data_IF_655829900425
#
_entry.id   IF_655829900425
#
_cell.length_a   1.000
_cell.length_b   1.000
_cell.length_c   1.000
_cell.angle_alpha   90.00
_cell.angle_beta   90.00
_cell.angle_gamma   90.00
#
_symmetry.space_group_name_H-M   'P 1'
#
loop_
_entity.id
_entity.type
_entity.pdbx_description
1 polymer ?
#
# COMPACT_ATOMS: atom_id res chain seq x y z
N UNK A 1 -53.64 66.82 6.39
CA UNK A 1 -53.75 66.57 5.18
C UNK A 1 -52.05 66.04 5.53
N UNK A 2 -51.81 64.77 6.00
CA UNK A 2 -51.03 63.48 5.82
C UNK A 2 -49.50 63.78 6.46
N UNK A 3 -48.98 62.96 6.63
CA UNK A 3 -49.35 61.85 6.73
C UNK A 3 -48.06 61.21 8.23
N UNK A 4 -48.56 59.99 8.45
CA UNK A 4 -47.71 58.68 9.83
C UNK A 4 -46.75 58.42 9.23
N UNK A 5 -45.43 58.53 8.65
CA UNK A 5 -44.28 57.56 8.26
C UNK A 5 -43.85 56.63 9.62
N UNK A 6 -44.63 55.93 9.29
CA UNK A 6 -44.47 54.25 10.27
C UNK A 6 -43.18 53.67 10.49
N UNK A 7 -42.49 53.87 11.53
CA UNK A 7 -40.74 53.05 11.91
C UNK A 7 -41.33 51.60 11.67
N UNK A 8 -41.44 50.75 11.04
CA UNK A 8 -40.61 49.30 10.97
C UNK A 8 -40.37 48.88 10.24
N UNK A 9 -38.74 47.98 11.10
CA UNK A 9 -37.80 47.25 10.53
C UNK A 9 -36.89 47.01 11.08
N UNK A 10 -37.09 46.65 12.36
CA UNK A 10 -36.17 46.19 12.76
C UNK A 10 -36.38 44.71 14.26
N UNK A 11 -37.28 43.96 13.85
CA UNK A 11 -37.51 42.74 14.23
C UNK A 11 -36.91 41.59 13.79
N UNK A 12 -37.12 41.94 12.47
CA UNK A 12 -37.19 40.42 11.76
C UNK A 12 -35.72 40.25 11.56
N UNK A 13 -34.84 41.29 11.37
CA UNK A 13 -33.53 40.87 11.34
C UNK A 13 -32.77 40.48 12.36
N UNK A 14 -32.99 40.36 13.49
CA UNK A 14 -32.76 40.13 14.77
C UNK A 14 -33.08 38.04 14.29
N UNK A 15 -33.83 37.65 14.26
CA UNK A 15 -34.72 36.49 13.98
C UNK A 15 -33.68 35.57 12.91
N UNK A 16 -33.11 36.71 11.69
CA UNK A 16 -32.73 36.12 10.74
C UNK A 16 -31.42 36.18 10.78
N UNK A 17 -30.46 36.79 11.48
CA UNK A 17 -28.84 36.30 11.97
C UNK A 17 -29.10 35.61 12.95
N UNK A 18 -30.01 35.44 13.84
CA UNK A 18 -29.40 34.16 14.80
C UNK A 18 -29.88 32.66 14.05
N UNK A 19 -30.57 32.35 13.07
CA UNK A 19 -30.78 31.51 12.11
C UNK A 19 -30.04 31.04 11.58
N UNK A 20 -29.34 32.33 10.78
CA UNK A 20 -27.72 32.35 9.91
C UNK A 20 -26.86 31.61 11.21
N UNK A 21 -26.40 32.57 12.52
CA UNK A 21 -25.47 31.96 13.01
C UNK A 21 -25.63 30.31 13.37
N UNK A 22 -26.81 29.52 13.77
CA UNK A 22 -27.14 28.78 14.16
C UNK A 22 -26.83 27.98 13.08
N UNK A 23 -27.02 27.75 11.76
CA UNK A 23 -26.26 26.81 10.59
C UNK A 23 -25.34 26.88 10.43
N UNK A 24 -24.44 27.84 10.67
CA UNK A 24 -23.18 27.64 10.21
C UNK A 24 -22.56 26.96 11.41
N UNK A 25 -23.11 27.25 13.15
CA UNK A 25 -22.45 25.82 14.02
C UNK A 25 -22.24 24.46 14.62
N UNK A 26 -23.90 23.96 13.00
CA UNK A 26 -24.10 22.64 12.96
C UNK A 26 -23.66 22.21 11.77
N UNK A 27 -22.99 23.23 10.99
CA UNK A 27 -21.95 22.40 9.75
C UNK A 27 -20.82 21.46 10.39
N UNK A 28 -20.22 21.86 11.27
CA UNK A 28 -19.28 21.24 11.86
C UNK A 28 -19.20 19.55 11.58
N UNK A 29 -19.04 18.80 10.90
CA UNK A 29 -18.68 17.60 10.66
C UNK A 29 -17.66 17.19 11.68
N UNK A 30 -17.44 15.72 12.33
CA UNK A 30 -16.83 15.35 13.30
C UNK A 30 -15.64 14.67 12.22
N UNK A 31 -14.46 15.26 11.97
CA UNK A 31 -13.49 14.63 11.40
C UNK A 31 -12.34 13.87 12.06
N UNK A 32 -12.81 12.26 11.80
CA UNK A 32 -12.68 11.18 13.01
C UNK A 32 -10.92 11.05 11.78
N UNK A 33 -9.93 11.24 12.57
CA UNK A 33 -8.47 10.98 11.95
C UNK A 33 -8.63 9.41 12.57
N UNK A 34 -8.42 8.43 11.20
CA UNK A 34 -8.24 7.42 11.30
C UNK A 34 -6.72 7.54 11.78
N UNK A 35 -6.41 6.37 12.66
CA UNK A 35 -4.53 6.32 12.74
C UNK A 35 -3.91 5.30 12.10
N UNK A 36 -3.57 5.73 10.89
CA UNK A 36 -2.92 5.13 9.84
C UNK A 36 -1.53 4.19 10.80
N UNK A 37 -1.86 2.51 10.99
CA UNK A 37 -1.14 1.61 11.95
C UNK A 37 -0.55 1.57 11.04
N UNK A 38 0.15 2.06 9.85
CA UNK A 38 1.31 1.02 8.75
C UNK A 38 2.82 1.74 9.55
N UNK A 39 3.25 1.43 11.11
CA UNK A 39 4.35 1.26 11.31
C UNK A 39 5.22 -0.32 10.27
N UNK A 40 4.46 0.06 9.17
CA UNK A 40 5.68 -1.06 8.34
C UNK A 40 6.61 0.02 7.49
N UNK A 41 7.48 -0.59 9.25
CA UNK A 41 8.50 -0.49 8.81
C UNK A 41 9.22 -1.31 7.63
N UNK A 42 9.45 -1.01 6.68
CA UNK A 42 10.25 -1.08 5.33
C UNK A 42 11.37 -1.69 5.81
N UNK A 43 11.31 -3.00 6.88
CA UNK A 43 12.32 -4.04 6.88
C UNK A 43 12.02 -4.44 5.59
N UNK A 44 13.76 -3.83 4.91
CA UNK A 44 14.05 -4.78 3.92
C UNK A 44 14.11 -6.59 4.31
N UNK A 45 13.84 -7.45 3.98
CA UNK A 45 13.30 -8.30 4.13
C UNK A 45 14.04 -9.05 3.22
N UNK A 46 15.28 -9.24 3.71
CA UNK A 46 16.62 -9.95 2.53
C UNK A 46 15.58 -11.11 2.32
N UNK A 47 15.08 -11.33 1.60
CA UNK A 47 14.75 -12.70 0.88
C UNK A 47 15.49 -13.29 -0.08
N UNK A 48 16.32 -14.46 0.42
CA UNK A 48 17.13 -14.80 -0.31
C UNK A 48 16.60 -15.12 -1.30
N UNK A 49 17.24 -14.69 -2.14
CA UNK A 49 17.04 -15.04 -4.04
C UNK A 49 17.60 -15.79 -4.35
N UNK A 50 17.24 -17.07 -4.17
CA UNK A 50 17.37 -18.43 -4.88
C UNK A 50 17.32 -18.47 -6.94
N UNK A 51 19.05 -18.49 -6.89
CA UNK A 51 18.73 -19.05 -8.56
C UNK A 51 19.23 -20.03 -8.50
N UNK A 52 18.14 -20.65 -9.11
CA UNK A 52 18.21 -22.35 -10.34
C UNK A 52 19.48 -21.94 -11.21
N UNK A 53 20.56 -23.75 -11.08
CA UNK A 53 21.11 -23.31 -11.83
C UNK A 53 20.83 -25.28 -12.20
N UNK A 54 20.66 -25.50 -13.82
CA UNK A 54 20.69 -26.49 -14.23
C UNK A 54 21.90 -27.24 -15.10
N UNK A 55 22.75 -28.27 -14.84
CA UNK A 55 24.00 -28.55 -15.11
C UNK A 55 23.26 -30.15 -16.31
N UNK A 56 23.83 -30.29 -17.47
CA UNK A 56 23.94 -31.87 -18.07
C UNK A 56 25.65 -32.11 -18.17
N UNK A 57 25.57 -33.06 -17.77
CA UNK A 57 27.04 -33.91 -17.94
C UNK A 57 26.41 -34.77 -18.82
N UNK A 58 27.94 -34.81 -20.32
CA UNK A 58 27.80 -35.35 -21.79
C UNK A 58 29.17 -35.96 -21.62
N UNK A 59 29.56 -37.39 -22.39
CA UNK A 59 30.34 -37.78 -22.62
C UNK A 59 30.67 -37.48 -24.14
N UNK A 60 31.67 -37.96 -24.83
CA UNK A 60 32.54 -37.52 -25.61
C UNK A 60 31.41 -37.68 -27.47
N UNK A 61 30.79 -38.37 -26.86
CA UNK A 61 29.52 -38.95 -27.94
C UNK A 61 28.51 -38.04 -27.78
N UNK A 62 28.13 -37.34 -26.70
CA UNK A 62 27.07 -36.41 -26.81
C UNK A 62 25.85 -37.57 -25.86
N UNK A 63 26.38 -38.36 -24.96
CA UNK A 63 25.54 -39.52 -24.09
C UNK A 63 25.20 -38.95 -22.97
N UNK A 64 23.79 -38.43 -22.12
CA UNK A 64 23.70 -38.42 -20.64
C UNK A 64 24.91 -39.36 -19.95
N UNK A 65 25.64 -38.63 -18.70
CA UNK A 65 26.27 -39.55 -17.99
C UNK A 65 25.17 -39.60 -16.74
N UNK A 66 24.75 -40.18 -16.24
CA UNK A 66 23.68 -40.52 -15.41
C UNK A 66 24.63 -41.14 -13.78
N UNK A 67 24.64 -40.26 -12.66
CA UNK A 67 25.42 -40.63 -11.52
C UNK A 67 26.52 -39.83 -11.54
N UNK A 68 26.40 -38.63 -12.50
CA UNK A 68 27.67 -37.94 -12.10
C UNK A 68 27.86 -36.89 -10.83
N UNK A 69 28.94 -36.64 -9.85
CA UNK A 69 29.00 -36.02 -9.27
C UNK A 69 29.20 -34.11 -9.61
N UNK A 70 28.31 -33.14 -9.11
CA UNK A 70 28.77 -31.97 -9.81
C UNK A 70 28.50 -31.08 -8.57
N UNK A 71 29.18 -30.06 -8.89
CA UNK A 71 29.39 -29.07 -7.34
C UNK A 71 30.06 -27.46 -8.10
N UNK A 72 29.06 -26.97 -7.53
CA UNK A 72 29.70 -25.51 -7.79
C UNK A 72 30.50 -24.88 -7.22
N UNK A 73 31.17 -24.54 -7.59
CA UNK A 73 32.36 -23.85 -7.29
C UNK A 73 32.68 -22.43 -6.75
N UNK A 74 33.11 -22.37 -5.45
CA UNK A 74 33.35 -21.56 -4.58
C UNK A 74 31.89 -21.80 -3.76
N UNK A 75 30.88 -22.37 -3.92
CA UNK A 75 29.88 -22.83 -2.58
C UNK A 75 29.88 -24.29 -2.53
N UNK A 76 29.04 -24.60 -1.36
CA UNK A 76 28.34 -25.85 -0.93
C UNK A 76 27.66 -26.99 -1.78
N UNK A 77 26.69 -25.96 -3.00
CA UNK A 77 26.12 -26.62 -3.55
C UNK A 77 26.51 -27.63 -4.56
N UNK A 78 25.21 -28.77 -4.31
CA UNK A 78 25.66 -30.26 -5.38
C UNK A 78 25.16 -30.84 -5.41
N UNK A 79 25.11 -31.51 -7.25
CA UNK A 79 24.06 -32.77 -6.94
C UNK A 79 24.55 -34.00 -7.84
N UNK A 80 23.60 -34.99 -7.84
CA UNK A 80 24.38 -36.43 -9.03
C UNK A 80 23.38 -36.07 -10.31
N UNK A 81 23.44 -36.41 -11.48
CA UNK A 81 22.56 -36.56 -12.58
C UNK A 81 21.74 -37.27 -12.51
N UNK A 82 20.73 -37.03 -13.36
CA UNK A 82 19.42 -37.81 -13.59
C UNK A 82 19.50 -38.69 -14.93
N UNK A 83 18.71 -39.16 -15.27
CA UNK A 83 18.35 -40.40 -16.50
C UNK A 83 18.62 -38.95 -17.35
N UNK A 84 18.29 -37.94 -17.74
CA UNK A 84 18.74 -37.16 -18.51
C UNK A 84 19.94 -36.48 -18.61
N UNK A 85 21.17 -37.12 -17.95
CA UNK A 85 22.39 -36.23 -17.05
C UNK A 85 22.77 -35.37 -16.25
#
# INVERSE_FOLDING_TARGET
MNEDHKKRGLTHSKLLTAVAISSLLLSSGNVMAAQTASNDSQGVQEQMQSISVTVTVVDTKGEPIIGANVIEKGTTNGGITDLNG
#
